data_IF_952125687208
#
_entry.id   IF_952125687208
#
_cell.length_a   1.000
_cell.length_b   1.000
_cell.length_c   1.000
_cell.angle_alpha   90.00
_cell.angle_beta   90.00
_cell.angle_gamma   90.00
#
_symmetry.space_group_name_H-M   'P 1'
#
loop_
_entity.id
_entity.type
_entity.pdbx_description
1 polymer ?
#
# COMPACT_ATOMS: atom_id res chain seq x y z
N UNK A 1 -7.83 19.39 -23.62
CA UNK A 1 -8.21 18.58 -22.55
C UNK A 1 -6.99 17.15 -22.67
N UNK A 2 -6.37 16.81 -21.95
CA UNK A 2 -5.14 15.72 -22.30
C UNK A 2 -5.93 14.41 -21.65
N UNK A 3 -6.53 13.96 -23.02
CA UNK A 3 -6.76 12.57 -22.41
C UNK A 3 -5.78 11.53 -21.77
N UNK A 4 -5.71 10.94 -21.04
CA UNK A 4 -5.05 9.80 -20.40
C UNK A 4 -5.77 8.13 -20.11
N UNK A 5 -5.06 7.56 -21.41
CA UNK A 5 -5.26 6.14 -21.56
C UNK A 5 -5.34 5.85 -20.59
N UNK A 6 -6.58 5.44 -20.01
CA UNK A 6 -6.42 3.79 -18.51
C UNK A 6 -6.38 2.79 -19.38
N UNK A 7 -5.70 1.67 -19.15
CA UNK A 7 -5.30 0.65 -19.06
C UNK A 7 -5.75 -0.31 -18.32
N UNK A 8 -6.29 -0.06 -17.45
CA UNK A 8 -7.07 -1.39 -16.54
C UNK A 8 -8.24 -2.12 -17.22
N UNK A 9 -7.76 -2.92 -18.59
CA UNK A 9 -8.47 -3.70 -18.90
C UNK A 9 -9.42 -4.44 -18.47
N UNK A 10 -9.89 -4.82 -17.54
CA UNK A 10 -10.69 -5.77 -16.59
C UNK A 10 -11.24 -7.28 -17.86
N UNK A 11 -10.95 -8.28 -17.34
CA UNK A 11 -11.71 -9.65 -18.28
C UNK A 11 -11.30 -9.91 -19.65
N UNK A 12 -10.30 -10.61 -20.20
CA UNK A 12 -11.00 -11.59 -21.31
C UNK A 12 -11.05 -12.87 -21.03
N UNK A 13 -12.05 -13.11 -21.77
CA UNK A 13 -11.91 -14.71 -21.44
C UNK A 13 -10.92 -15.49 -22.63
N UNK A 14 -10.45 -16.48 -21.60
CA UNK A 14 -9.76 -17.21 -22.15
C UNK A 14 -10.38 -18.41 -23.04
N UNK A 15 -10.86 -18.96 -24.15
CA UNK A 15 -11.09 -20.01 -24.60
C UNK A 15 -9.86 -21.21 -24.77
N UNK A 16 -10.30 -21.93 -24.08
CA UNK A 16 -8.95 -23.22 -23.85
C UNK A 16 -7.96 -23.92 -24.96
N UNK A 17 -7.08 -24.13 -24.72
CA UNK A 17 -6.58 -25.52 -25.30
C UNK A 17 -5.55 -25.49 -24.50
N UNK A 18 -4.97 -26.36 -23.82
CA UNK A 18 -4.00 -27.83 -23.49
C UNK A 18 -2.56 -27.48 -23.03
N UNK A 19 -2.47 -28.05 -22.06
CA UNK A 19 -1.54 -27.99 -21.38
C UNK A 19 -0.44 -27.20 -20.48
N UNK A 20 -0.36 -27.12 -19.86
CA UNK A 20 0.83 -26.95 -18.03
C UNK A 20 0.05 -26.59 -17.35
N UNK A 21 0.41 -27.16 -16.18
CA UNK A 21 -0.37 -27.04 -14.49
C UNK A 21 1.16 -25.90 -14.03
N UNK A 22 0.86 -24.72 -14.66
CA UNK A 22 1.52 -23.28 -14.11
C UNK A 22 0.25 -22.73 -13.99
N UNK A 23 -0.11 -23.33 -12.48
CA UNK A 23 -0.85 -21.75 -11.89
C UNK A 23 -0.61 -20.52 -12.07
N UNK A 24 -0.72 -19.70 -13.16
CA UNK A 24 0.08 -18.35 -13.20
C UNK A 24 -0.27 -17.86 -11.54
N UNK A 25 0.22 -17.79 -10.57
CA UNK A 25 0.09 -17.29 -9.16
C UNK A 25 -0.15 -15.48 -9.76
N UNK A 26 -1.34 -15.42 -9.89
CA UNK A 26 -1.10 -13.41 -10.05
C UNK A 26 0.03 -13.14 -9.19
N UNK A 27 0.61 -12.42 -9.00
CA UNK A 27 1.75 -11.98 -8.74
C UNK A 27 1.01 -11.13 -8.00
N UNK A 28 0.67 -10.75 -6.91
CA UNK A 28 -0.01 -9.50 -6.40
C UNK A 28 0.69 -8.23 -6.03
N UNK A 29 0.50 -7.34 -7.35
CA UNK A 29 1.56 -6.08 -7.47
C UNK A 29 0.62 -5.02 -6.31
N UNK A 30 -0.40 -5.50 -5.78
CA UNK A 30 -0.87 -4.26 -4.43
C UNK A 30 -1.87 -4.53 -3.39
N UNK A 31 -1.39 -4.27 -2.33
CA UNK A 31 -1.80 -5.14 -1.49
C UNK A 31 -2.74 -4.09 -0.85
N UNK A 32 -3.88 -3.49 -0.04
CA UNK A 32 -4.57 -2.81 0.45
C UNK A 32 -4.81 -3.40 2.07
N UNK A 33 -4.90 -3.05 3.37
CA UNK A 33 -5.46 -3.22 4.30
C UNK A 33 -5.70 -2.84 5.20
N UNK A 34 -6.65 -2.22 5.82
CA UNK A 34 -7.31 -1.08 6.66
C UNK A 34 -7.70 -1.93 7.70
N UNK A 35 -7.34 -0.81 8.73
CA UNK A 35 -7.33 -1.16 10.32
C UNK A 35 -8.20 -0.35 10.82
N UNK A 36 -9.45 -0.93 11.72
CA UNK A 36 -10.02 0.52 12.56
C UNK A 36 -9.31 -0.06 13.96
N UNK A 37 -9.04 1.50 14.81
CA UNK A 37 -8.49 1.64 15.79
C UNK A 37 -8.38 2.81 16.44
N UNK A 38 -8.33 2.81 17.74
CA UNK A 38 -8.83 4.19 18.41
C UNK A 38 -7.56 4.59 19.01
N UNK A 39 -7.45 6.02 18.82
CA UNK A 39 -6.17 6.51 19.31
C UNK A 39 -6.51 7.50 20.07
N UNK A 40 -6.01 7.84 21.51
CA UNK A 40 -6.63 8.82 22.57
C UNK A 40 -8.64 8.97 22.32
N UNK A 41 -8.72 7.92 22.72
CA UNK A 41 -10.58 7.39 22.76
C UNK A 41 -11.26 8.38 21.05
N UNK A 42 -10.25 8.79 19.92
CA UNK A 42 -10.86 8.75 19.37
C UNK A 42 -10.89 7.84 17.95
N UNK A 43 -11.89 7.61 17.28
CA UNK A 43 -11.85 6.47 16.21
C UNK A 43 -10.82 6.99 14.37
N UNK A 44 -9.81 6.03 14.30
CA UNK A 44 -9.42 5.84 13.31
C UNK A 44 -9.13 4.93 12.46
N UNK A 45 -8.82 5.09 11.50
CA UNK A 45 -8.56 3.98 10.37
C UNK A 45 -6.96 4.15 9.86
N UNK A 46 -6.62 2.89 9.68
CA UNK A 46 -4.71 3.19 9.63
C UNK A 46 -5.39 2.25 8.26
N UNK A 47 -4.32 2.75 7.03
CA UNK A 47 -4.49 2.58 5.66
C UNK A 47 -3.29 1.50 5.30
N UNK A 48 -2.49 0.75 5.28
CA UNK A 48 -1.60 -0.24 4.97
C UNK A 48 -1.54 -0.49 3.26
N UNK A 49 -0.83 0.16 2.43
CA UNK A 49 -1.03 -0.26 0.84
C UNK A 49 0.69 -0.69 0.26
N UNK A 50 0.51 -2.14 -0.02
CA UNK A 50 2.12 -2.41 -0.58
C UNK A 50 1.86 -2.40 -1.90
N UNK A 51 2.82 -1.39 -2.75
CA UNK A 51 2.80 -2.21 -4.18
C UNK A 51 4.56 -2.89 -4.40
N UNK A 52 3.77 -3.59 -5.88
CA UNK A 52 5.71 -3.82 -6.51
C UNK A 52 5.62 -3.63 -8.25
N UNK A 53 6.12 -3.05 -8.48
CA UNK A 53 5.95 -2.41 -10.16
C UNK A 53 7.23 -2.73 -10.77
N UNK A 54 7.70 -2.10 -11.46
CA UNK A 54 8.87 -2.69 -12.15
C UNK A 54 9.95 -1.72 -11.78
N UNK A 55 9.83 -0.74 -11.22
CA UNK A 55 10.78 0.35 -11.04
C UNK A 55 10.84 0.19 -9.06
N UNK A 56 10.16 -0.88 -8.53
CA UNK A 56 10.56 -1.85 -7.22
C UNK A 56 9.27 -1.53 -6.59
N UNK A 57 9.45 -1.67 -5.15
CA UNK A 57 8.36 -1.98 -4.12
C UNK A 57 8.37 -0.63 -3.07
N UNK A 58 6.91 0.28 -2.80
CA UNK A 58 6.48 0.72 -2.34
C UNK A 58 5.45 0.34 -1.06
N UNK A 59 6.23 0.94 0.15
CA UNK A 59 4.80 0.98 1.11
C UNK A 59 3.90 2.32 1.69
N UNK A 60 3.10 2.17 1.73
CA UNK A 60 2.07 3.59 2.35
C UNK A 60 1.80 3.43 3.63
N UNK A 61 1.77 4.02 4.64
CA UNK A 61 0.80 3.74 5.76
C UNK A 61 0.17 5.20 6.30
N UNK A 62 -1.44 5.29 6.06
CA UNK A 62 -2.08 6.58 6.23
C UNK A 62 -2.92 6.22 7.25
N UNK A 63 -3.33 7.78 8.37
CA UNK A 63 -4.15 7.28 9.22
C UNK A 63 -5.21 8.51 9.29
N UNK A 64 -6.28 8.20 8.95
CA UNK A 64 -7.44 8.62 8.90
C UNK A 64 -8.22 8.83 9.69
N UNK A 65 -9.40 9.99 9.96
CA UNK A 65 -9.82 10.15 10.88
C UNK A 65 -11.80 9.39 10.72
N UNK A 66 -12.36 9.22 11.54
CA UNK A 66 -13.63 8.77 11.29
C UNK A 66 -14.62 9.67 10.09
N UNK A 67 -14.08 10.77 9.79
CA UNK A 67 -14.67 11.44 8.29
C UNK A 67 -14.20 11.47 7.21
N UNK A 68 -12.71 10.05 7.52
CA UNK A 68 -11.90 10.11 6.45
C UNK A 68 -11.04 11.29 5.81
N UNK A 69 -10.82 11.87 6.78
CA UNK A 69 -9.97 13.08 7.11
C UNK A 69 -8.41 12.28 7.04
N UNK A 70 -7.20 12.61 6.77
CA UNK A 70 -5.78 12.41 6.23
C UNK A 70 -5.15 13.13 7.51
N UNK A 71 -4.88 12.57 9.00
CA UNK A 71 -4.06 12.95 9.96
C UNK A 71 -2.79 12.52 9.71
N UNK A 72 -2.08 12.14 9.40
CA UNK A 72 -0.79 11.70 9.03
C UNK A 72 -0.38 10.13 8.49
N UNK A 73 0.67 11.12 7.04
CA UNK A 73 0.60 9.69 6.45
C UNK A 73 2.57 9.10 6.42
N UNK A 74 2.73 8.14 5.96
CA UNK A 74 4.23 7.70 5.72
C UNK A 74 4.53 6.97 4.12
N UNK A 75 5.37 7.58 3.33
CA UNK A 75 5.55 6.78 1.91
C UNK A 75 6.58 6.38 2.36
N UNK A 76 6.84 4.82 1.93
CA UNK A 76 8.69 4.50 1.53
C UNK A 76 8.48 4.59 0.15
N UNK A 77 9.27 4.75 -0.91
CA UNK A 77 9.66 4.68 -1.96
C UNK A 77 10.64 4.14 -2.49
N UNK A 78 10.16 3.44 -3.73
CA UNK A 78 11.26 2.36 -4.07
C UNK A 78 12.26 3.03 -4.47
N UNK A 79 13.35 3.63 -4.10
CA UNK A 79 14.33 4.27 -5.01
C UNK A 79 15.31 3.90 -3.89
N UNK A 80 16.51 3.63 -5.00
CA UNK A 80 18.12 2.67 -5.05
C UNK A 80 18.77 3.25 -3.13
N UNK A 81 18.55 4.47 -3.07
CA UNK A 81 18.84 4.54 -1.11
C UNK A 81 18.32 4.40 -0.44
N UNK A 82 16.71 3.74 -0.60
CA UNK A 82 15.85 4.38 -0.05
C UNK A 82 15.92 2.91 0.89
N UNK A 83 16.42 3.17 2.59
CA UNK A 83 16.39 2.17 3.47
C UNK A 83 15.17 1.05 3.64
N UNK A 84 15.95 0.05 3.52
CA UNK A 84 14.71 -1.07 3.91
C UNK A 84 14.60 -1.20 5.29
N UNK A 85 14.86 -0.45 6.27
CA UNK A 85 14.70 -0.79 7.67
C UNK A 85 14.58 0.62 8.10
N UNK A 86 13.53 1.00 8.88
CA UNK A 86 13.33 2.60 9.36
C UNK A 86 12.20 2.91 10.43
N UNK A 87 12.36 3.92 10.88
CA UNK A 87 11.49 4.40 11.65
C UNK A 87 11.38 6.30 10.95
N UNK A 88 9.73 6.50 11.39
CA UNK A 88 9.54 8.07 11.15
C UNK A 88 8.38 7.73 12.32
N UNK A 89 8.46 8.76 12.82
CA UNK A 89 7.50 9.59 14.14
C UNK A 89 6.58 10.55 13.22
N UNK A 90 5.75 10.49 14.05
CA UNK A 90 4.00 11.18 13.40
C UNK A 90 3.44 12.14 14.40
N UNK A 91 3.13 12.68 14.16
CA UNK A 91 1.40 13.36 15.20
C UNK A 91 0.12 13.04 14.64
N UNK A 92 -0.61 12.39 15.26
CA UNK A 92 -2.10 12.45 14.94
C UNK A 92 -3.10 12.58 16.11
N UNK A 93 -4.21 12.98 16.89
CA UNK A 93 -4.66 13.48 17.51
C UNK A 93 -3.77 14.37 18.48
N UNK A 94 -2.78 14.79 18.57
CA UNK A 94 -1.53 15.52 19.37
C UNK A 94 -0.87 14.14 20.42
N UNK A 95 -0.99 13.17 19.92
CA UNK A 95 -0.26 11.77 20.10
C UNK A 95 0.65 11.56 19.32
N UNK A 96 2.09 11.47 19.76
CA UNK A 96 3.13 10.92 18.72
C UNK A 96 3.18 9.53 18.66
N UNK A 97 3.41 8.49 16.67
CA UNK A 97 3.02 7.85 16.75
C UNK A 97 4.50 7.90 15.91
N UNK A 98 4.97 6.35 16.27
CA UNK A 98 6.19 6.13 15.52
C UNK A 98 5.48 4.79 14.74
N UNK A 99 6.00 5.14 13.51
CA UNK A 99 6.22 4.09 11.81
C UNK A 99 6.76 3.36 12.21
N UNK A 100 7.30 1.63 12.51
CA UNK A 100 8.94 1.25 11.81
C UNK A 100 8.12 0.30 11.35
N UNK A 101 9.26 0.42 10.20
CA UNK A 101 9.50 -1.18 8.78
C UNK A 101 10.70 -1.82 8.93
N UNK A 102 10.32 -2.83 8.36
CA UNK A 102 11.25 -3.78 7.79
C UNK A 102 10.97 -4.57 6.29
N UNK A 103 11.67 -4.02 5.07
CA UNK A 103 11.15 -4.58 3.92
C UNK A 103 12.39 -5.11 3.79
N UNK A 104 13.49 -5.57 4.51
CA UNK A 104 14.46 -6.27 4.07
C UNK A 104 14.13 -7.96 3.26
N UNK A 105 13.20 -8.39 3.96
CA UNK A 105 12.70 -9.73 3.21
C UNK A 105 11.41 -9.88 2.42
N UNK A 106 11.26 -8.75 1.51
CA UNK A 106 10.21 -7.83 0.59
C UNK A 106 10.74 -8.48 -0.94
#
# INVERSE_FOLDING_TARGET
MKDFPSCFGENGVQVADSSSSNSAKNAQNLVTCIYQCRIRGRNCLITVTWTKNLMGQSVTVGVDDSCNQSLCKVEIKPWLFTKRKGCKSLEAYSCNIDVFWDLSSA
#
